data_IF_749087212638
#
_entry.id   IF_749087212638
#
_cell.length_a   1.000
_cell.length_b   1.000
_cell.length_c   1.000
_cell.angle_alpha   90.00
_cell.angle_beta   90.00
_cell.angle_gamma   90.00
#
_symmetry.space_group_name_H-M   'P 1'
#
loop_
_entity.id
_entity.type
_entity.pdbx_description
1 polymer ?
#
# COMPACT_ATOMS: atom_id res chain seq x y z
N UNK A 1 0.35 8.70 -16.43
CA UNK A 1 -0.57 9.32 -15.56
C UNK A 1 0.52 10.14 -14.83
N UNK A 2 -0.01 11.56 -14.43
CA UNK A 2 0.72 11.90 -13.40
C UNK A 2 0.64 12.01 -11.71
N UNK A 3 1.61 12.79 -11.14
CA UNK A 3 1.43 12.68 -10.05
C UNK A 3 0.03 13.28 -9.22
N UNK A 4 -0.01 14.40 -10.22
CA UNK A 4 -1.59 15.26 -9.98
C UNK A 4 -2.71 14.15 -10.16
N UNK A 5 -2.68 13.32 -11.21
CA UNK A 5 -3.99 12.57 -11.35
C UNK A 5 -3.84 11.20 -10.74
N UNK A 6 -2.74 11.09 -9.90
CA UNK A 6 -2.64 9.91 -8.98
C UNK A 6 -3.64 10.67 -7.69
N UNK A 7 -2.92 11.27 -7.27
CA UNK A 7 -3.52 12.47 -5.85
C UNK A 7 -4.90 12.32 -6.37
N UNK A 8 -5.42 13.19 -7.01
CA UNK A 8 -6.41 13.09 -7.44
C UNK A 8 -7.82 11.97 -7.69
N UNK A 9 -7.27 10.53 -7.71
CA UNK A 9 -7.89 9.65 -7.67
C UNK A 9 -8.12 9.03 -6.15
N UNK A 10 -6.57 9.41 -5.28
CA UNK A 10 -7.04 9.15 -4.02
C UNK A 10 -8.01 10.11 -3.15
N UNK A 11 -8.36 11.45 -3.62
CA UNK A 11 -9.12 11.77 -2.90
C UNK A 11 -10.35 11.74 -3.32
N UNK A 12 -10.80 11.04 -4.57
CA UNK A 12 -11.89 10.72 -4.52
C UNK A 12 -12.14 9.49 -4.12
N UNK A 13 -11.05 8.40 -3.52
CA UNK A 13 -11.28 7.83 -3.27
C UNK A 13 -11.35 7.57 -1.44
N UNK A 14 -11.35 9.16 -0.93
CA UNK A 14 -11.50 9.23 0.18
C UNK A 14 -10.06 9.25 0.98
N UNK A 15 -9.08 8.97 0.85
CA UNK A 15 -7.87 9.13 1.20
C UNK A 15 -7.97 10.16 1.94
N UNK A 16 -7.28 10.10 3.40
CA UNK A 16 -6.75 11.01 4.60
C UNK A 16 -5.75 11.78 4.10
N UNK A 17 -6.08 12.75 4.39
CA UNK A 17 -5.12 14.07 4.35
C UNK A 17 -4.49 14.89 4.98
N UNK A 18 -3.87 15.69 4.81
CA UNK A 18 -3.33 16.98 5.95
C UNK A 18 -3.57 17.99 5.21
N UNK A 19 -3.82 19.27 6.06
CA UNK A 19 -3.29 20.41 5.79
C UNK A 19 -2.37 21.17 6.37
N UNK A 20 -1.73 20.59 7.36
CA UNK A 20 -0.89 21.71 8.88
C UNK A 20 0.13 21.95 7.73
N UNK A 21 0.19 23.29 7.11
CA UNK A 21 1.24 23.69 6.15
C UNK A 21 2.44 24.20 6.96
N UNK A 22 2.63 24.05 8.01
CA UNK A 22 3.66 24.24 9.19
C UNK A 22 4.52 23.17 9.66
N UNK A 23 4.21 22.04 9.06
CA UNK A 23 4.48 20.88 9.96
C UNK A 23 6.18 20.41 9.40
N UNK A 24 7.07 19.79 10.10
CA UNK A 24 8.59 20.36 10.04
C UNK A 24 9.01 18.96 9.08
N UNK A 25 8.06 17.86 8.80
CA UNK A 25 8.28 17.04 8.12
C UNK A 25 7.20 16.66 6.58
N UNK A 26 6.67 18.30 6.56
CA UNK A 26 5.40 18.04 6.17
C UNK A 26 5.70 18.15 4.15
N UNK A 27 7.17 18.52 4.05
CA UNK A 27 7.51 18.87 2.65
C UNK A 27 7.64 16.75 1.67
N UNK A 28 8.17 16.01 2.89
CA UNK A 28 8.60 14.80 2.86
C UNK A 28 7.18 13.93 3.10
N UNK A 29 6.04 14.41 3.33
CA UNK A 29 4.49 14.31 3.53
C UNK A 29 3.70 13.58 2.47
N UNK A 30 2.99 12.16 2.10
CA UNK A 30 2.46 12.05 1.15
C UNK A 30 0.88 12.87 1.65
N UNK A 31 0.44 12.46 2.93
CA UNK A 31 -0.73 13.07 3.32
C UNK A 31 -1.03 14.80 3.18
N UNK A 32 0.20 15.76 3.39
CA UNK A 32 0.13 16.54 2.98
C UNK A 32 0.26 17.50 1.57
N UNK A 33 1.21 16.41 0.91
CA UNK A 33 1.07 16.56 -0.70
C UNK A 33 -0.28 16.42 -1.37
N UNK A 34 -0.55 15.41 -0.76
CA UNK A 34 -2.24 15.26 -1.56
C UNK A 34 -3.09 16.12 -1.25
N UNK A 35 -3.50 16.53 0.19
CA UNK A 35 -3.86 17.67 0.65
C UNK A 35 -3.77 18.84 0.04
N UNK A 36 -2.99 19.48 -0.60
CA UNK A 36 -2.68 20.56 -1.89
C UNK A 36 -3.65 20.55 -2.80
N UNK A 37 -4.19 19.25 -3.39
CA UNK A 37 -4.81 19.21 -4.41
C UNK A 37 -6.33 18.74 -4.90
N UNK A 38 -6.59 19.11 -3.39
CA UNK A 38 -7.91 19.15 -3.38
C UNK A 38 -8.70 19.82 -4.43
N UNK A 39 -10.03 19.51 -4.45
CA UNK A 39 -10.60 20.31 -5.89
C UNK A 39 -11.23 21.29 -5.24
N UNK A 40 -11.46 22.58 -5.56
CA UNK A 40 -12.07 23.46 -4.88
C UNK A 40 -13.39 23.11 -4.84
N UNK A 41 -13.81 22.08 -5.77
CA UNK A 41 -15.40 22.05 -6.12
C UNK A 41 -15.75 20.67 -4.90
N UNK A 42 -15.10 20.11 -3.74
CA UNK A 42 -15.44 19.24 -3.58
C UNK A 42 -15.53 19.81 -1.83
N UNK A 43 -16.92 19.43 -0.99
CA UNK A 43 -17.19 20.29 -0.24
C UNK A 43 -16.57 19.62 1.04
N UNK A 44 -16.13 18.08 0.90
CA UNK A 44 -15.86 17.65 2.55
C UNK A 44 -14.70 17.08 2.14
N UNK A 45 -13.59 16.28 3.16
CA UNK A 45 -12.69 15.46 2.61
C UNK A 45 -12.34 15.03 4.14
N UNK A 46 -11.72 13.63 4.12
CA UNK A 46 -10.98 13.22 5.58
C UNK A 46 -9.84 14.07 5.32
N UNK A 47 -9.48 14.42 6.76
CA UNK A 47 -8.44 14.63 7.04
C UNK A 47 -7.95 14.52 8.59
N UNK A 48 -6.42 14.43 8.81
CA UNK A 48 -5.60 14.21 10.21
C UNK A 48 -6.40 14.97 11.23
N UNK A 49 -6.45 14.64 12.37
CA UNK A 49 -6.71 15.27 13.77
C UNK A 49 -5.88 16.48 13.61
N UNK A 50 -5.59 17.52 13.79
CA UNK A 50 -4.80 18.62 13.61
C UNK A 50 -4.40 19.13 15.40
N UNK A 51 -5.57 18.76 16.10
CA UNK A 51 -5.61 18.99 17.60
C UNK A 51 -4.26 17.63 19.03
N UNK A 52 -4.66 16.71 17.69
CA UNK A 52 -3.75 15.62 18.24
C UNK A 52 -2.21 15.82 18.45
N UNK A 53 -1.53 15.68 19.87
CA UNK A 53 -0.14 16.31 19.97
C UNK A 53 0.77 15.91 19.11
N UNK A 54 0.59 15.17 18.37
CA UNK A 54 1.80 14.37 17.85
C UNK A 54 2.11 14.69 16.46
N UNK A 55 0.43 15.24 16.12
CA UNK A 55 0.76 15.56 14.59
C UNK A 55 1.17 17.50 14.28
N UNK A 56 1.86 16.98 13.05
CA UNK A 56 2.85 18.25 12.32
C UNK A 56 3.41 18.59 13.76
N UNK A 57 4.38 17.35 14.02
CA UNK A 57 5.31 17.05 14.81
C UNK A 57 6.24 15.84 13.76
N UNK A 58 7.84 15.48 14.12
CA UNK A 58 8.28 14.59 13.84
C UNK A 58 7.95 13.12 14.24
N UNK A 59 7.50 13.23 15.22
CA UNK A 59 6.74 11.80 15.84
C UNK A 59 5.15 11.74 15.18
N UNK A 60 4.77 12.27 14.15
CA UNK A 60 3.55 12.46 13.51
C UNK A 60 2.90 10.84 13.34
N UNK A 61 2.06 10.06 13.72
CA UNK A 61 1.92 8.66 13.81
C UNK A 61 1.12 8.40 12.09
N UNK A 62 0.94 9.50 11.39
CA UNK A 62 0.01 9.33 10.17
C UNK A 62 1.00 9.61 8.88
N UNK A 63 1.93 9.81 9.61
CA UNK A 63 3.51 10.56 8.18
C UNK A 63 3.42 9.09 7.25
N UNK A 64 3.29 9.64 5.97
CA UNK A 64 3.49 8.67 5.18
C UNK A 64 5.03 9.13 4.03
N UNK A 65 5.55 8.54 3.69
CA UNK A 65 6.57 9.26 2.84
C UNK A 65 6.33 9.64 1.50
N UNK A 66 6.73 10.66 0.77
CA UNK A 66 6.16 10.95 -0.34
C UNK A 66 7.40 10.71 -1.77
N UNK A 67 7.95 9.34 -1.10
CA UNK A 67 8.79 8.89 -2.05
C UNK A 67 8.08 7.26 -2.83
N UNK A 68 8.18 7.65 -4.39
CA UNK A 68 7.98 6.21 -4.74
C UNK A 68 8.47 4.86 -4.43
N UNK A 69 7.90 3.61 -4.65
CA UNK A 69 8.11 2.57 -3.91
C UNK A 69 7.71 1.57 -5.06
N UNK A 70 8.31 0.81 -5.51
CA UNK A 70 8.27 -0.19 -6.34
C UNK A 70 7.24 -1.17 -5.90
N UNK A 71 6.05 -1.21 -5.81
CA UNK A 71 5.00 -1.87 -5.34
C UNK A 71 4.70 -3.41 -6.84
N UNK A 72 4.28 -4.67 -6.46
CA UNK A 72 3.89 -5.93 -7.37
C UNK A 72 2.13 -5.22 -7.49
N UNK A 73 2.21 -5.85 -8.77
CA UNK A 73 0.75 -5.79 -9.49
C UNK A 73 0.44 -7.76 -9.65
N UNK A 74 -0.30 -7.56 -9.11
CA UNK A 74 -0.62 -9.38 -9.58
C UNK A 74 0.16 -10.53 -9.00
N UNK A 75 -0.42 -11.75 -8.50
CA UNK A 75 0.53 -12.40 -7.69
C UNK A 75 -0.08 -13.90 -7.93
N UNK A 76 -0.62 -14.00 -9.18
CA UNK A 76 -1.48 -15.25 -9.72
C UNK A 76 -0.45 -16.43 -10.67
N UNK A 77 0.78 -16.12 -10.54
CA UNK A 77 2.31 -16.90 -10.62
C UNK A 77 3.05 -17.21 -9.05
N UNK A 78 2.83 -16.86 -8.06
CA UNK A 78 3.36 -17.34 -7.02
C UNK A 78 3.52 -18.41 -6.47
N UNK A 79 2.22 -19.69 -6.86
CA UNK A 79 2.49 -20.58 -7.19
C UNK A 79 2.51 -21.41 -8.34
N UNK A 80 3.67 -22.04 -8.46
CA UNK A 80 4.47 -22.78 -9.38
C UNK A 80 3.91 -24.40 -9.24
N UNK A 81 3.71 -25.10 -10.43
CA UNK A 81 3.42 -26.33 -10.40
C UNK A 81 4.81 -27.04 -10.09
N UNK A 82 5.78 -26.87 -9.32
CA UNK A 82 6.64 -28.10 -9.08
C UNK A 82 6.76 -27.76 -7.57
N UNK A 83 5.90 -26.65 -7.20
CA UNK A 83 5.43 -26.61 -5.78
C UNK A 83 4.68 -27.65 -4.74
N UNK A 84 5.21 -28.19 -4.00
CA UNK A 84 4.07 -29.27 -3.10
C UNK A 84 2.54 -28.49 -3.09
N UNK A 85 1.81 -28.88 -2.90
CA UNK A 85 0.08 -28.75 -2.41
C UNK A 85 0.86 -28.49 -1.04
N UNK A 86 1.21 -29.16 -0.33
CA UNK A 86 0.69 -28.80 0.85
C UNK A 86 1.33 -27.24 1.49
N UNK A 87 2.56 -26.78 0.81
CA UNK A 87 3.47 -25.59 0.75
C UNK A 87 2.02 -24.26 -0.10
N UNK A 88 1.68 -24.40 -1.07
CA UNK A 88 0.65 -23.88 -1.84
C UNK A 88 -0.77 -23.40 -0.71
N UNK A 89 -0.96 -24.60 -0.19
CA UNK A 89 -2.57 -24.52 0.31
C UNK A 89 -1.98 -23.42 1.96
N UNK A 90 -0.73 -24.22 2.39
CA UNK A 90 -1.31 -23.39 4.00
C UNK A 90 -0.56 -21.98 3.69
N UNK A 91 0.39 -21.58 2.35
CA UNK A 91 0.33 -19.95 2.40
C UNK A 91 -0.71 -19.49 1.89
N UNK A 92 -1.54 -19.99 1.08
CA UNK A 92 -2.70 -19.39 0.85
C UNK A 92 -3.93 -19.11 2.14
N UNK A 93 -3.73 -20.11 2.66
CA UNK A 93 -4.75 -20.01 3.89
C UNK A 93 -4.06 -18.82 4.88
N UNK A 94 -2.59 -18.99 4.93
CA UNK A 94 -2.11 -17.84 5.73
C UNK A 94 -2.37 -16.60 5.00
N UNK A 95 -2.47 -16.22 3.93
CA UNK A 95 -2.67 -15.14 3.18
C UNK A 95 -4.07 -14.52 3.32
N UNK A 96 -5.00 -15.20 3.60
CA UNK A 96 -6.34 -15.03 3.30
C UNK A 96 -6.90 -15.23 4.78
N UNK A 97 -6.53 -15.90 5.88
CA UNK A 97 -6.10 -15.13 7.32
C UNK A 97 -5.93 -13.95 7.56
N UNK A 98 -4.93 -13.51 6.77
CA UNK A 98 -4.16 -12.30 7.16
C UNK A 98 -5.05 -11.02 6.91
N UNK A 99 -4.89 -10.98 5.72
CA UNK A 99 -5.83 -9.91 4.64
C UNK A 99 -7.25 -10.31 4.08
N UNK A 100 -7.82 -11.05 4.71
CA UNK A 100 -9.11 -11.57 3.57
C UNK A 100 -9.48 -12.05 2.80
N UNK A 101 -10.26 -12.99 2.49
CA UNK A 101 -10.51 -13.38 1.25
C UNK A 101 -10.50 -11.97 -0.05
N UNK A 102 -11.36 -11.40 0.29
CA UNK A 102 -11.65 -10.35 -1.03
C UNK A 102 -10.44 -9.63 -1.29
N UNK A 103 -9.27 -8.94 -0.22
CA UNK A 103 -8.36 -8.44 -0.38
C UNK A 103 -7.09 -9.44 -0.59
N UNK A 104 -6.86 -10.94 -0.49
CA UNK A 104 -6.21 -11.83 -1.07
C UNK A 104 -6.90 -12.23 -2.93
N UNK A 105 -7.44 -11.82 -3.24
CA UNK A 105 -8.13 -11.93 -4.52
C UNK A 105 -7.58 -10.68 -5.43
N UNK A 106 -7.95 -9.68 -4.50
CA UNK A 106 -7.83 -8.13 -5.35
C UNK A 106 -6.19 -8.07 -5.60
N UNK A 107 -5.48 -8.38 -4.42
CA UNK A 107 -3.86 -8.61 -4.78
C UNK A 107 -3.47 -9.53 -5.95
N UNK A 108 -4.18 -10.71 -6.00
CA UNK A 108 -3.49 -11.86 -6.97
C UNK A 108 -3.84 -11.32 -7.89
N UNK A 109 -5.36 -11.02 -8.38
CA UNK A 109 -5.29 -10.64 -9.78
C UNK A 109 -5.18 -9.09 -10.18
N UNK A 110 -4.14 -8.25 -9.19
CA UNK A 110 -3.64 -6.92 -9.46
C UNK A 110 -4.49 -5.72 -9.38
N UNK A 111 -5.68 -5.99 -8.50
CA UNK A 111 -6.09 -4.91 -8.90
C UNK A 111 -6.32 -3.84 -7.37
N UNK A 112 -4.99 -4.90 -6.32
CA UNK A 112 -4.66 -3.94 -5.57
C UNK A 112 -3.11 -3.71 -5.42
N UNK A 113 -2.66 -3.02 -5.38
CA UNK A 113 -1.03 -3.37 -5.35
C UNK A 113 -0.77 -3.73 -4.14
N UNK A 114 0.57 -4.23 -4.19
CA UNK A 114 1.70 -5.21 -3.12
C UNK A 114 2.67 -4.43 -3.03
N UNK A 115 2.76 -3.53 -1.83
CA UNK A 115 4.13 -2.59 -1.26
C UNK A 115 5.12 -3.48 -0.82
N UNK A 116 6.31 -2.78 -0.87
CA UNK A 116 7.45 -3.93 -0.83
C UNK A 116 7.04 -4.43 0.79
N UNK A 117 6.71 -4.17 1.31
CA UNK A 117 6.77 -4.34 3.36
C UNK A 117 6.17 -5.76 2.97
N UNK A 118 4.42 -5.75 2.00
CA UNK A 118 3.90 -6.88 1.77
C UNK A 118 4.60 -8.17 1.29
N UNK A 119 5.08 -7.44 -0.13
CA UNK A 119 5.97 -8.43 -0.62
C UNK A 119 7.13 -9.51 -0.17
N UNK A 120 7.74 -8.59 1.04
CA UNK A 120 8.72 -9.34 1.79
C UNK A 120 7.74 -10.42 3.09
N UNK A 121 6.37 -9.96 3.35
CA UNK A 121 6.05 -10.87 4.46
C UNK A 121 5.55 -12.19 3.17
N UNK A 122 5.05 -12.03 2.34
CA UNK A 122 5.00 -13.33 1.35
C UNK A 122 5.88 -14.18 0.95
N UNK A 123 6.94 -13.34 0.82
CA UNK A 123 8.59 -14.48 0.95
C UNK A 123 8.31 -15.04 1.72
N UNK A 124 8.43 -14.47 2.91
CA UNK A 124 8.69 -14.60 4.91
C UNK A 124 7.57 -15.75 4.70
N UNK A 125 6.49 -15.75 4.00
CA UNK A 125 5.05 -17.15 4.98
C UNK A 125 5.75 -18.34 3.70
N UNK A 126 6.71 -17.93 2.67
CA UNK A 126 6.95 -19.41 2.02
C UNK A 126 8.11 -19.99 2.40
N UNK A 127 8.97 -19.25 3.02
CA UNK A 127 9.96 -20.05 3.81
C UNK A 127 9.26 -20.05 4.89
N UNK A 128 8.45 -20.00 5.50
CA UNK A 128 7.88 -20.82 6.66
C UNK A 128 7.55 -21.97 6.47
N UNK A 129 6.74 -21.94 4.93
CA UNK A 129 5.91 -23.18 4.62
C UNK A 129 7.35 -24.30 4.46
N UNK A 130 8.44 -24.07 4.28
CA UNK A 130 9.65 -24.21 4.21
C UNK A 130 10.03 -24.52 2.35
N UNK A 131 9.17 -23.75 1.39
CA UNK A 131 9.74 -22.99 0.00
C UNK A 131 10.98 -22.83 0.54
N UNK A 132 12.39 -23.27 -0.48
CA UNK A 132 13.24 -22.14 -0.88
C UNK A 132 13.41 -22.06 -2.44
N UNK A 133 12.61 -22.50 -3.22
CA UNK A 133 12.47 -21.75 -4.54
C UNK A 133 12.08 -20.07 -4.51
N UNK A 134 12.33 -19.47 -5.66
CA UNK A 134 11.54 -18.16 -6.07
C UNK A 134 9.94 -18.30 -5.76
N UNK A 135 9.84 -16.76 -5.21
CA UNK A 135 8.32 -16.55 -5.70
C UNK A 135 8.56 -15.11 -6.50
N UNK A 136 7.64 -15.26 -7.27
CA UNK A 136 7.45 -14.20 -8.55
C UNK A 136 6.42 -13.69 -8.64
N UNK A 137 6.05 -12.31 -8.33
CA UNK A 137 4.81 -11.73 -8.49
C UNK A 137 4.66 -11.42 -10.10
N UNK A 138 3.75 -11.06 -10.87
CA UNK A 138 3.04 -10.84 -12.44
C UNK A 138 3.80 -9.77 -12.56
N UNK A 139 4.02 -8.78 -12.12
CA UNK A 139 4.29 -7.25 -12.69
C UNK A 139 4.90 -6.17 -11.66
N UNK A 140 5.05 -5.34 -12.13
CA UNK A 140 5.89 -4.00 -10.99
C UNK A 140 5.21 -2.58 -11.46
N UNK A 141 4.97 -1.93 -10.37
CA UNK A 141 5.19 -0.71 -11.25
C UNK A 141 5.30 0.19 -9.77
N UNK A 142 5.88 1.52 -10.30
CA UNK A 142 6.43 2.44 -9.37
C UNK A 142 5.66 3.56 -9.40
N UNK A 143 5.08 3.73 -7.67
CA UNK A 143 4.01 4.60 -7.21
C UNK A 143 4.27 4.68 -5.77
N UNK A 144 3.06 5.51 -5.23
CA UNK A 144 3.27 6.07 -3.65
C UNK A 144 2.45 4.51 -3.10
N UNK A 145 3.15 4.58 -1.95
CA UNK A 145 2.82 3.38 -0.64
C UNK A 145 1.49 4.39 0.12
N UNK A 146 0.50 4.05 0.07
CA UNK A 146 -0.59 5.03 0.26
C UNK A 146 -1.24 4.49 1.40
#
# INVERSE_FOLDING_TARGET
>A
MTDKELFIQQIERDYMVCHMADCPIGEQCLRLKIGKHIPHNKVFCISVNPYHDDVATERCPLYRPATKVRCAKGMTQIFTNDMPKRVEQWVRAALIARYNRTYFFEYRNGTRLIPPAMQDEVRDLFRQAGWTGEVNFDGYVETYDW
#
